data_IF_812422252519
#
_entry.id   IF_812422252519
#
_cell.length_a   1.000
_cell.length_b   1.000
_cell.length_c   1.000
_cell.angle_alpha   90.00
_cell.angle_beta   90.00
_cell.angle_gamma   90.00
#
_symmetry.space_group_name_H-M   'P 1'
#
loop_
_entity.id
_entity.type
_entity.pdbx_description
1 polymer ?
#
# COMPACT_ATOMS: atom_id res chain seq x y z
N UNK A 1 4.28 -15.49 -11.55
CA UNK A 1 5.00 -14.60 -11.92
C UNK A 1 6.62 -14.25 -11.71
N UNK A 2 7.66 -13.80 -12.52
CA UNK A 2 8.83 -13.64 -12.03
C UNK A 2 9.08 -12.20 -12.22
N UNK A 3 10.07 -11.76 -11.55
CA UNK A 3 10.33 -10.18 -11.24
C UNK A 3 11.88 -9.75 -12.41
N UNK A 4 11.92 -9.00 -12.95
CA UNK A 4 12.68 -8.41 -14.20
C UNK A 4 13.64 -7.81 -13.08
N UNK A 5 13.49 -7.33 -12.25
CA UNK A 5 14.25 -6.75 -11.05
C UNK A 5 14.06 -7.85 -9.57
N UNK A 6 15.41 -8.54 -9.24
CA UNK A 6 14.88 -9.82 -8.84
C UNK A 6 14.94 -8.87 -7.09
N UNK A 7 15.55 -7.88 -7.14
CA UNK A 7 15.61 -7.06 -5.25
C UNK A 7 15.19 -5.73 -5.78
N UNK A 8 14.00 -6.33 -6.31
CA UNK A 8 12.56 -4.76 -5.80
C UNK A 8 12.00 -4.44 -4.73
N UNK A 9 12.52 -4.35 -3.76
CA UNK A 9 11.53 -4.41 -2.28
C UNK A 9 10.00 -4.41 -2.65
N UNK A 10 9.69 -3.15 -2.82
CA UNK A 10 7.92 -3.00 -2.66
C UNK A 10 7.72 -4.13 -3.56
N UNK A 11 7.76 -4.67 -4.86
CA UNK A 11 7.15 -5.89 -5.55
C UNK A 11 7.30 -7.25 -4.72
N UNK A 12 8.66 -7.42 -4.68
CA UNK A 12 9.17 -8.59 -3.98
C UNK A 12 8.39 -8.94 -2.37
N UNK A 13 8.26 -7.92 -1.98
CA UNK A 13 7.80 -8.05 -0.57
C UNK A 13 6.10 -8.04 -0.71
N UNK A 14 5.53 -7.07 -1.70
CA UNK A 14 4.26 -7.09 -2.18
C UNK A 14 3.51 -8.58 -2.67
N UNK A 15 4.36 -9.28 -3.07
CA UNK A 15 3.74 -10.88 -3.97
C UNK A 15 3.80 -11.32 -2.68
N UNK A 16 4.32 -11.37 -1.53
CA UNK A 16 3.97 -12.00 -0.18
C UNK A 16 2.65 -11.75 0.36
N UNK A 17 2.26 -10.05 0.37
CA UNK A 17 1.46 -9.92 1.09
C UNK A 17 0.50 -10.34 0.36
N UNK A 18 0.17 -10.45 -0.77
CA UNK A 18 -0.95 -10.22 -2.20
C UNK A 18 -1.26 -11.95 -1.76
N UNK A 19 -0.41 -12.69 -1.84
CA UNK A 19 -0.25 -14.42 -2.01
C UNK A 19 -1.26 -14.88 -0.86
N UNK A 20 -0.52 -14.15 0.30
CA UNK A 20 -1.29 -14.37 1.64
C UNK A 20 -2.84 -14.05 1.57
N UNK A 21 -3.14 -12.93 1.13
CA UNK A 21 -4.63 -12.44 0.60
C UNK A 21 -5.09 -13.39 0.39
N UNK A 22 -4.68 -13.58 -0.92
CA UNK A 22 -5.14 -14.40 -2.02
C UNK A 22 -5.60 -15.93 -1.18
N UNK A 23 -4.69 -16.65 -0.34
CA UNK A 23 -5.08 -17.79 0.29
C UNK A 23 -6.09 -17.62 1.11
N UNK A 24 -5.87 -16.73 1.62
CA UNK A 24 -6.91 -16.04 3.30
C UNK A 24 -8.25 -16.13 1.83
N UNK A 25 -8.82 -15.43 1.31
CA UNK A 25 -9.91 -15.27 0.59
C UNK A 25 -10.22 -16.25 -0.40
N UNK A 26 -9.13 -16.93 -0.79
CA UNK A 26 -9.47 -17.81 -1.37
C UNK A 26 -10.29 -19.76 -0.49
N UNK A 27 -9.46 -19.75 0.37
CA UNK A 27 -10.39 -20.44 1.64
C UNK A 27 -12.40 -20.28 1.76
N UNK A 28 -11.74 -18.76 2.49
CA UNK A 28 -13.26 -18.06 2.88
C UNK A 28 -14.53 -18.12 1.92
N UNK A 29 -14.34 -17.71 0.72
CA UNK A 29 -15.38 -17.61 -0.62
C UNK A 29 -15.81 -19.01 -1.09
N UNK A 30 -14.76 -20.05 -0.94
CA UNK A 30 -14.83 -21.61 -1.16
C UNK A 30 -15.63 -22.13 -0.14
N UNK A 31 -15.63 -22.34 0.82
CA UNK A 31 -16.59 -22.01 2.14
C UNK A 31 -18.07 -22.19 1.96
N UNK A 32 -18.27 -20.75 1.47
CA UNK A 32 -19.54 -20.09 1.48
C UNK A 32 -20.17 -20.33 -0.01
N UNK A 33 -19.47 -20.32 -0.98
CA UNK A 33 -20.04 -20.47 -2.95
C UNK A 33 -18.79 -22.02 -3.04
N UNK A 34 -19.81 -23.16 -3.11
CA UNK A 34 -19.75 -24.64 -3.42
C UNK A 34 -19.66 -24.43 -5.24
N UNK A 35 -19.92 -23.59 -6.34
CA UNK A 35 -20.05 -23.43 -7.09
C UNK A 35 -19.86 -21.96 -7.81
N UNK A 36 -19.85 -22.19 -8.91
CA UNK A 36 -20.14 -20.88 -9.83
C UNK A 36 -21.51 -20.20 -9.77
N UNK A 37 -22.28 -20.98 -10.05
CA UNK A 37 -23.49 -21.05 -10.12
C UNK A 37 -24.15 -20.25 -9.02
N UNK A 38 -23.40 -20.70 -7.78
CA UNK A 38 -24.18 -20.29 -6.35
C UNK A 38 -23.81 -18.64 -6.35
N UNK A 39 -22.98 -18.06 -7.06
CA UNK A 39 -22.36 -16.89 -7.45
C UNK A 39 -22.98 -16.11 -7.98
N UNK A 40 -23.52 -16.66 -9.67
CA UNK A 40 -24.11 -16.01 -10.48
C UNK A 40 -25.86 -15.99 -10.06
N UNK A 41 -26.20 -16.89 -8.49
CA UNK A 41 -27.83 -16.60 -8.22
C UNK A 41 -27.57 -15.55 -6.99
N UNK A 42 -26.55 -15.60 -6.77
CA UNK A 42 -26.84 -14.62 -5.06
C UNK A 42 -27.04 -13.19 -5.55
N UNK A 43 -28.20 -12.99 -5.42
CA UNK A 43 -29.18 -11.39 -5.83
C UNK A 43 -28.31 -10.45 -4.77
N UNK A 44 -27.38 -10.58 -3.99
CA UNK A 44 -26.89 -9.44 -3.10
C UNK A 44 -25.60 -9.13 -3.72
N UNK A 45 -25.03 -9.80 -3.75
CA UNK A 45 -23.65 -10.21 -4.64
C UNK A 45 -23.54 -9.22 -5.91
N UNK A 46 -24.46 -9.34 -6.71
CA UNK A 46 -24.75 -9.07 -7.93
C UNK A 46 -25.19 -7.85 -8.17
N UNK A 47 -26.35 -7.82 -7.17
CA UNK A 47 -26.23 -5.81 -6.58
C UNK A 47 -25.31 -5.47 -6.85
N UNK A 48 -24.67 -5.32 -5.48
CA UNK A 48 -23.97 -5.11 -5.23
C UNK A 48 -22.61 -4.14 -6.21
N UNK A 49 -22.27 -5.61 -7.17
CA UNK A 49 -20.92 -5.28 -7.73
C UNK A 49 -21.69 -4.54 -9.07
N UNK A 50 -22.76 -4.86 -9.54
CA UNK A 50 -23.56 -3.95 -10.43
C UNK A 50 -23.58 -2.43 -10.00
N UNK A 51 -23.66 -1.91 -8.39
CA UNK A 51 -23.42 -0.88 -8.47
C UNK A 51 -21.80 -0.21 -8.24
N UNK A 52 -21.49 -0.71 -7.52
CA UNK A 52 -19.97 -0.57 -7.84
C UNK A 52 -19.56 -0.41 -8.74
N UNK A 53 -19.57 -1.05 -10.00
CA UNK A 53 -19.43 -0.51 -11.70
C UNK A 53 -20.53 0.43 -11.55
N UNK A 54 -21.32 0.43 -12.33
CA UNK A 54 -22.35 1.45 -12.77
C UNK A 54 -22.76 2.79 -12.60
N UNK A 55 -22.33 2.67 -10.78
CA UNK A 55 -23.16 3.75 -10.07
C UNK A 55 -21.69 4.18 -9.46
N UNK A 56 -20.64 3.70 -8.70
CA UNK A 56 -19.36 4.13 -8.09
C UNK A 56 -18.30 4.27 -8.67
N UNK A 57 -17.87 3.41 -10.08
CA UNK A 57 -17.17 3.84 -11.00
C UNK A 57 -18.16 3.86 -12.52
N UNK A 58 -19.09 4.65 -12.41
CA UNK A 58 -20.08 4.64 -13.82
C UNK A 58 -19.42 5.46 -14.72
N UNK A 59 -18.44 6.03 -15.04
CA UNK A 59 -17.44 6.91 -15.73
C UNK A 59 -16.84 5.84 -16.59
N UNK A 60 -16.50 4.80 -15.98
CA UNK A 60 -15.52 3.89 -16.51
C UNK A 60 -16.48 2.70 -16.63
N UNK A 61 -18.06 2.57 -16.51
CA UNK A 61 -18.75 1.25 -16.49
C UNK A 61 -18.64 0.48 -17.66
N UNK A 62 -18.45 1.33 -19.11
CA UNK A 62 -18.40 0.69 -20.09
C UNK A 62 -16.75 0.00 -20.45
N UNK A 63 -16.00 -0.32 -19.60
CA UNK A 63 -14.65 -0.76 -19.78
C UNK A 63 -14.70 -2.02 -20.02
N UNK A 64 -13.32 -2.74 -20.77
CA UNK A 64 -13.84 -4.21 -20.96
C UNK A 64 -13.21 -5.04 -19.95
N UNK A 65 -12.19 -4.72 -18.79
CA UNK A 65 -11.96 -5.04 -18.02
C UNK A 65 -12.57 -5.17 -16.53
N UNK A 66 -13.82 -5.13 -16.54
CA UNK A 66 -14.89 -5.68 -15.66
C UNK A 66 -15.07 -6.89 -15.47
N UNK A 67 -14.53 -7.72 -14.12
CA UNK A 67 -15.06 -8.85 -13.91
C UNK A 67 -16.50 -9.06 -14.41
N UNK A 68 -17.46 -10.22 -14.34
CA UNK A 68 -18.76 -10.02 -14.63
C UNK A 68 -19.30 -11.03 -13.14
N UNK A 69 -18.49 -11.26 -12.90
CA UNK A 69 -18.82 -11.47 -10.95
C UNK A 69 -19.82 -12.68 -11.28
N UNK A 70 -19.65 -13.37 -12.40
CA UNK A 70 -20.47 -15.10 -12.12
C UNK A 70 -19.54 -16.40 -11.92
N UNK A 71 -18.20 -15.89 -11.41
CA UNK A 71 -17.63 -17.44 -11.01
C UNK A 71 -16.69 -17.19 -9.83
N UNK A 72 -16.54 -18.11 -8.82
CA UNK A 72 -15.44 -18.11 -7.48
C UNK A 72 -14.66 -17.68 -7.86
N UNK A 73 -13.78 -17.59 -9.04
CA UNK A 73 -12.51 -16.85 -9.45
C UNK A 73 -12.68 -15.78 -9.01
N UNK A 74 -13.55 -14.99 -9.81
CA UNK A 74 -13.54 -13.55 -10.21
C UNK A 74 -13.75 -12.99 -8.89
N UNK A 75 -14.84 -13.71 -8.04
CA UNK A 75 -15.20 -13.03 -6.43
C UNK A 75 -13.64 -12.78 -5.73
N UNK A 76 -13.03 -14.56 -6.29
CA UNK A 76 -11.64 -14.35 -5.04
C UNK A 76 -10.72 -13.09 -5.51
N UNK A 77 -10.52 -13.04 -7.00
CA UNK A 77 -9.79 -11.84 -7.41
C UNK A 77 -10.55 -10.51 -7.15
N UNK A 78 -11.38 -10.34 -7.32
CA UNK A 78 -12.28 -8.81 -6.82
C UNK A 78 -11.82 -8.70 -5.25
N UNK A 79 -11.96 -9.43 -4.66
CA UNK A 79 -11.89 -9.62 -2.88
C UNK A 79 -10.36 -9.06 -3.13
N UNK A 80 -9.89 -9.67 -3.53
CA UNK A 80 -8.00 -10.05 -3.61
C UNK A 80 -7.62 -8.57 -3.70
N UNK A 81 -8.06 -7.56 -4.15
CA UNK A 81 -7.97 -6.45 -5.46
C UNK A 81 -8.40 -5.33 -4.40
N UNK A 82 -9.95 -5.71 -3.49
CA UNK A 82 -10.20 -4.87 -2.95
C UNK A 82 -9.31 -4.80 -1.55
N UNK A 83 -9.17 -5.65 -0.99
CA UNK A 83 -8.74 -5.99 0.60
C UNK A 83 -6.97 -5.39 0.42
N UNK A 84 -6.05 -5.73 -1.27
CA UNK A 84 -4.80 -5.51 -1.50
C UNK A 84 -4.65 -3.83 -1.63
N UNK A 85 -5.55 -2.91 -2.09
CA UNK A 85 -5.80 -1.39 -2.38
C UNK A 85 -5.97 -0.93 -0.93
N UNK A 86 -7.45 -1.69 -0.23
CA UNK A 86 -7.52 -0.92 1.43
C UNK A 86 -6.32 -1.30 1.99
N UNK A 87 -5.20 -2.15 1.95
CA UNK A 87 -4.18 -2.45 2.93
C UNK A 87 -2.86 -2.33 2.59
N UNK A 88 -2.64 -3.06 1.94
CA UNK A 88 -0.75 -3.25 1.61
C UNK A 88 -0.93 -2.13 0.75
N UNK A 89 -1.61 -1.93 -0.39
CA UNK A 89 -0.88 -0.91 -1.42
C UNK A 89 -0.82 0.87 -0.80
N UNK A 90 -2.42 0.85 -0.18
CA UNK A 90 -2.33 2.40 0.90
C UNK A 90 -1.35 2.22 1.44
N UNK A 91 -0.59 1.31 2.54
CA UNK A 91 0.38 1.25 3.28
C UNK A 91 1.66 1.91 2.84
N UNK A 92 2.34 1.15 1.67
CA UNK A 92 3.02 0.63 0.75
C UNK A 92 3.52 2.58 0.23
N UNK A 93 2.39 3.33 0.05
CA UNK A 93 2.46 4.68 -0.65
C UNK A 93 2.27 6.04 0.52
N UNK A 94 1.48 5.34 1.79
CA UNK A 94 0.85 6.47 2.75
C UNK A 94 2.14 6.47 3.58
N UNK A 95 2.72 5.15 4.24
CA UNK A 95 3.55 5.79 5.91
C UNK A 95 5.08 5.83 5.13
N UNK A 96 5.04 6.05 3.75
CA UNK A 96 6.31 6.68 3.52
C UNK A 96 6.60 8.04 3.43
N UNK A 97 5.76 8.72 3.03
CA UNK A 97 5.49 10.02 3.28
C UNK A 97 6.30 11.11 3.65
N UNK A 98 6.04 11.14 5.01
CA UNK A 98 7.13 11.88 5.77
C UNK A 98 8.38 11.24 6.00
N UNK A 99 8.56 9.74 6.08
CA UNK A 99 10.12 9.26 6.10
C UNK A 99 11.07 9.24 5.13
N UNK A 100 10.47 9.68 3.91
CA UNK A 100 11.25 10.15 3.01
C UNK A 100 11.18 11.89 2.22
N UNK A 101 10.35 12.09 2.63
CA UNK A 101 9.52 13.55 2.41
C UNK A 101 9.99 14.77 3.62
N UNK A 102 9.88 14.27 4.44
CA UNK A 102 10.16 15.27 5.85
C UNK A 102 11.30 16.24 5.49
N UNK A 103 12.15 15.69 4.37
CA UNK A 103 13.20 16.84 3.63
C UNK A 103 12.40 16.89 2.48
N UNK A 104 12.59 18.17 2.85
CA UNK A 104 11.77 18.88 1.11
C UNK A 104 12.71 18.88 0.09
N UNK A 105 13.76 18.86 0.19
CA UNK A 105 14.80 18.83 -0.84
C UNK A 105 14.82 16.88 -1.21
N UNK A 106 14.54 16.13 -0.67
CA UNK A 106 14.77 14.55 -1.40
C UNK A 106 13.43 14.64 -2.05
N UNK A 107 11.55 14.91 -1.52
CA UNK A 107 10.98 15.42 -2.50
C UNK A 107 9.84 16.55 -2.76
N UNK A 108 10.80 17.61 -3.72
CA UNK A 108 10.02 18.66 -3.43
C UNK A 108 8.47 18.73 -3.88
N UNK A 109 7.66 19.33 -3.56
CA UNK A 109 5.92 19.57 -3.76
C UNK A 109 5.95 20.54 -4.81
N UNK A 110 6.35 21.04 -5.33
CA UNK A 110 6.51 22.24 -6.21
C UNK A 110 7.47 22.52 -6.82
N UNK A 111 7.88 22.65 -8.12
CA UNK A 111 9.11 23.73 -8.69
C UNK A 111 8.57 25.02 -9.24
N UNK A 112 9.50 26.36 -9.07
CA UNK A 112 8.80 27.89 -9.10
C UNK A 112 9.41 28.17 -10.39
N UNK A 113 10.57 28.01 -10.85
CA UNK A 113 11.30 28.43 -12.02
C UNK A 113 11.39 27.06 -13.21
N UNK A 114 12.15 27.71 -14.33
CA UNK A 114 12.65 26.52 -15.27
C UNK A 114 14.21 26.55 -15.26
N UNK A 115 15.30 25.51 -15.81
CA UNK A 115 16.58 25.54 -15.54
C UNK A 115 16.87 27.23 -16.33
N UNK A 116 17.44 28.00 -15.61
CA UNK A 116 18.55 28.84 -16.32
C UNK A 116 19.29 29.04 -17.86
N UNK A 117 18.75 30.14 -18.78
CA UNK A 117 19.84 29.80 -19.69
C UNK A 117 21.15 30.27 -19.59
N UNK A 118 22.02 29.87 -20.60
CA UNK A 118 23.44 30.22 -20.73
C UNK A 118 23.50 31.37 -21.00
N UNK A 119 24.14 32.48 -20.31
CA UNK A 119 24.79 33.92 -19.94
C UNK A 119 23.92 34.78 -19.47
N UNK A 120 22.42 33.76 -18.68
CA UNK A 120 21.74 34.77 -17.89
C UNK A 120 22.63 35.05 -16.56
N UNK A 121 21.38 35.74 -15.54
CA UNK A 121 22.37 36.33 -14.31
C UNK A 121 21.87 35.21 -13.47
N UNK A 122 20.52 34.43 -13.82
CA UNK A 122 20.30 32.72 -12.60
C UNK A 122 21.56 31.92 -12.75
N UNK A 123 21.72 32.02 -14.40
CA UNK A 123 22.93 31.25 -14.71
C UNK A 123 24.39 31.33 -13.73
N UNK A 124 24.76 32.29 -13.93
CA UNK A 124 25.94 32.48 -13.25
C UNK A 124 25.57 32.46 -11.37
N UNK A 125 24.34 32.81 -11.26
CA UNK A 125 24.01 32.52 -9.63
C UNK A 125 24.12 31.07 -9.38
N UNK A 126 23.33 29.56 -10.19
CA UNK A 126 23.51 28.09 -10.21
C UNK A 126 25.06 28.14 -10.40
N UNK A 127 26.09 28.59 -10.85
CA UNK A 127 27.36 28.28 -11.19
C UNK A 127 28.16 28.97 -9.73
N UNK A 128 27.72 29.90 -9.05
CA UNK A 128 28.32 30.36 -7.84
C UNK A 128 27.34 29.80 -6.30
N UNK A 129 26.37 29.77 -6.43
CA UNK A 129 26.03 28.34 -5.38
C UNK A 129 24.16 27.85 -5.69
N UNK A 130 24.52 26.60 -6.48
CA UNK A 130 23.84 25.59 -6.64
C UNK A 130 23.09 25.33 -5.59
N UNK A 131 23.29 25.19 -4.02
CA UNK A 131 22.25 25.43 -3.18
C UNK A 131 20.90 26.45 -3.14
N UNK A 132 21.55 27.22 -2.93
CA UNK A 132 20.26 28.27 -3.14
C UNK A 132 19.45 28.72 -4.14
N UNK A 133 20.19 28.30 -5.24
CA UNK A 133 19.43 27.97 -7.02
C UNK A 133 18.48 27.51 -6.82
N UNK A 134 18.89 26.16 -6.19
CA UNK A 134 17.86 24.80 -5.88
C UNK A 134 16.82 24.79 -4.54
N UNK A 135 17.15 25.88 -3.88
CA UNK A 135 16.39 25.99 -3.12
C UNK A 135 15.26 27.44 -2.80
N UNK A 136 15.52 27.81 -3.97
CA UNK A 136 14.63 28.94 -5.22
C UNK A 136 13.89 28.17 -5.96
N UNK A 137 14.37 27.31 -6.76
CA UNK A 137 13.66 26.53 -7.63
C UNK A 137 12.49 26.04 -7.17
N UNK A 138 12.95 24.76 -6.11
CA UNK A 138 11.92 23.91 -5.19
C UNK A 138 10.88 24.85 -4.29
N UNK A 139 9.66 24.28 -3.94
CA UNK A 139 8.77 24.40 -2.69
C UNK A 139 9.08 25.57 -1.82
N UNK A 140 8.49 26.58 -1.41
CA UNK A 140 8.92 27.84 -0.62
C UNK A 140 8.97 27.03 0.23
N UNK A 141 9.39 27.75 1.34
CA UNK A 141 9.54 27.72 2.99
C UNK A 141 7.71 27.79 3.56
N UNK A 142 7.03 28.20 3.58
CA UNK A 142 5.80 28.70 4.04
C UNK A 142 4.67 26.93 3.89
N UNK A 143 5.18 26.76 2.46
CA UNK A 143 4.20 25.57 1.73
C UNK A 143 5.33 24.24 2.52
N UNK A 144 6.63 24.67 2.35
CA UNK A 144 7.51 23.66 3.16
C UNK A 144 6.83 23.21 4.96
N UNK A 145 7.00 23.76 5.36
CA UNK A 145 6.13 23.98 6.38
C UNK A 145 4.88 23.27 6.85
N UNK A 146 3.92 23.79 5.92
CA UNK A 146 2.17 23.05 5.72
C UNK A 146 2.46 21.68 5.57
N UNK A 147 3.53 21.44 4.49
CA UNK A 147 3.55 20.46 3.57
C UNK A 147 3.76 19.06 4.88
N UNK A 148 5.19 19.16 5.25
CA UNK A 148 5.66 18.65 6.70
C UNK A 148 4.89 18.28 7.54
N UNK A 149 4.16 19.01 8.01
CA UNK A 149 3.39 18.67 9.11
C UNK A 149 1.72 18.29 8.69
N UNK A 150 1.73 17.95 7.25
CA UNK A 150 0.53 17.31 6.50
C UNK A 150 1.13 16.25 6.44
N UNK A 151 2.21 15.78 5.90
CA UNK A 151 2.86 14.19 5.90
C UNK A 151 3.04 13.62 6.89
N UNK A 152 3.86 14.21 8.04
CA UNK A 152 3.64 13.58 9.30
C UNK A 152 2.67 13.47 9.89
N UNK A 153 1.34 14.26 9.93
CA UNK A 153 0.02 13.36 10.47
C UNK A 153 -0.20 12.31 9.68
N UNK A 154 -0.24 12.44 7.75
CA UNK A 154 -0.49 11.26 7.20
C UNK A 154 0.45 9.88 7.39
N UNK A 155 1.44 10.10 7.99
CA UNK A 155 2.70 8.87 7.95
C UNK A 155 2.48 8.29 9.74
N UNK A 156 1.77 8.85 10.16
CA UNK A 156 1.65 8.05 12.19
C UNK A 156 0.42 7.26 12.26
N UNK A 157 1.04 6.04 12.91
CA UNK A 157 -0.46 4.98 12.77
C UNK A 157 -0.98 5.60 14.46
N UNK A 158 -2.05 5.66 14.70
CA UNK A 158 -3.11 5.68 16.25
C UNK A 158 -2.87 4.56 16.77
N UNK A 159 -2.85 4.71 18.00
CA UNK A 159 -3.04 3.64 19.26
C UNK A 159 -4.03 2.41 18.81
N UNK A 160 -5.20 2.96 18.07
CA UNK A 160 -6.58 2.08 18.52
C UNK A 160 -6.68 1.43 16.89
N UNK A 161 -5.43 1.74 15.75
CA UNK A 161 -4.82 1.04 14.82
C UNK A 161 -5.39 -0.65 14.56
N UNK A 162 -5.93 -1.16 13.61
CA UNK A 162 -6.12 -3.07 13.06
C UNK A 162 -5.50 -2.77 12.42
N UNK A 163 -4.33 -3.79 12.33
CA UNK A 163 -3.54 -4.19 11.32
C UNK A 163 -4.48 -5.54 10.70
N UNK A 164 -3.52 -5.80 9.60
CA UNK A 164 -3.93 -6.97 8.72
C UNK A 164 -3.75 -8.01 9.30
N UNK A 165 -4.37 -9.03 9.26
CA UNK A 165 -4.81 -10.12 9.68
C UNK A 165 -4.88 -9.92 11.97
N UNK A 166 -5.46 -9.22 11.80
CA UNK A 166 -5.88 -9.08 13.56
C UNK A 166 -7.23 -8.56 13.25
N UNK A 167 -8.22 -8.78 14.54
CA UNK A 167 -9.89 -7.77 14.24
C UNK A 167 -9.77 -8.05 15.89
N UNK A 168 -10.29 -6.54 16.29
CA UNK A 168 -10.14 -6.66 17.30
C UNK A 168 -11.68 -7.25 18.15
N UNK A 169 -12.49 -7.71 17.82
CA UNK A 169 -13.47 -8.60 18.11
C UNK A 169 -13.20 -10.49 18.07
N UNK A 170 -12.28 -10.62 18.06
CA UNK A 170 -11.44 -12.11 17.89
C UNK A 170 -12.19 -12.56 16.95
N UNK A 171 -12.53 -13.83 17.25
CA UNK A 171 -13.40 -14.77 17.04
C UNK A 171 -15.16 -14.65 16.75
N UNK A 172 -15.45 -13.03 17.49
CA UNK A 172 -16.33 -13.40 17.30
C UNK A 172 -17.27 -12.30 16.44
N UNK A 173 -16.71 -12.50 15.43
CA UNK A 173 -17.53 -11.91 13.79
C UNK A 173 -17.97 -13.17 13.19
N UNK A 174 -17.65 -14.13 13.50
CA UNK A 174 -18.41 -15.21 12.99
C UNK A 174 -18.98 -16.16 14.05
N UNK A 175 -20.09 -17.25 13.40
CA UNK A 175 -20.16 -18.63 14.22
C UNK A 175 -19.39 -19.79 13.53
N UNK A 176 -19.32 -19.46 12.44
CA UNK A 176 -18.82 -20.51 11.36
C UNK A 176 -17.42 -20.75 11.77
N UNK A 177 -16.42 -22.07 12.23
CA UNK A 177 -15.27 -22.43 13.02
C UNK A 177 -14.74 -22.42 11.79
N UNK A 178 -14.85 -22.70 10.67
CA UNK A 178 -14.04 -22.57 9.26
C UNK A 178 -13.22 -21.75 9.21
N UNK A 179 -14.34 -20.64 8.71
CA UNK A 179 -13.77 -19.07 8.10
C UNK A 179 -13.13 -18.57 9.10
N UNK A 180 -13.15 -18.89 10.55
CA UNK A 180 -12.39 -18.15 11.79
C UNK A 180 -11.60 -18.68 11.93
N UNK A 181 -10.90 -20.45 11.85
CA UNK A 181 -9.71 -20.84 11.86
C UNK A 181 -8.85 -20.06 10.69
N UNK A 182 -9.16 -20.16 9.29
CA UNK A 182 -8.67 -20.00 8.36
C UNK A 182 -8.35 -18.54 8.00
N UNK A 183 -8.71 -17.47 8.98
CA UNK A 183 -8.25 -16.62 9.31
C UNK A 183 -7.18 -15.78 10.65
N UNK A 184 -7.18 -17.03 11.18
CA UNK A 184 -6.16 -17.78 11.97
C UNK A 184 -4.90 -17.54 11.36
N UNK A 185 -4.88 -18.28 10.31
CA UNK A 185 -4.04 -19.04 9.57
C UNK A 185 -3.41 -17.88 8.59
N UNK A 186 -4.25 -16.91 8.23
CA UNK A 186 -4.11 -15.29 7.48
C UNK A 186 -2.81 -15.27 8.53
N UNK A 187 -3.00 -14.55 9.45
CA UNK A 187 -2.80 -13.74 10.99
C UNK A 187 -1.14 -14.58 10.68
N UNK A 188 -1.38 -15.64 10.62
CA UNK A 188 0.22 -17.05 11.24
C UNK A 188 1.08 -16.56 10.33
N UNK A 189 0.43 -16.74 9.12
CA UNK A 189 1.14 -16.54 7.75
C UNK A 189 1.35 -15.03 7.55
N UNK A 190 1.15 -14.49 7.90
CA UNK A 190 1.79 -12.71 8.13
C UNK A 190 2.70 -12.79 9.22
N UNK A 191 2.71 -13.37 10.32
CA UNK A 191 3.72 -13.23 10.98
C UNK A 191 5.16 -13.86 10.39
N UNK A 192 5.13 -15.13 9.68
CA UNK A 192 5.72 -15.73 8.84
C UNK A 192 6.37 -14.86 7.73
N UNK A 193 5.63 -14.06 6.86
CA UNK A 193 6.18 -13.45 5.76
C UNK A 193 6.96 -12.06 6.62
N UNK A 194 6.89 -11.59 7.94
CA UNK A 194 7.33 -10.61 8.72
C UNK A 194 8.63 -10.96 8.99
N UNK A 195 8.73 -12.01 9.52
CA UNK A 195 9.95 -12.83 9.90
C UNK A 195 11.86 -13.36 8.21
N UNK A 196 10.07 -13.01 7.14
CA UNK A 196 11.34 -13.58 5.75
C UNK A 196 11.71 -12.08 5.53
N UNK A 197 10.59 -10.73 5.66
CA UNK A 197 11.09 -9.93 5.59
C UNK A 197 12.30 -8.89 6.36
N UNK A 198 12.28 -9.31 7.65
CA UNK A 198 13.50 -9.02 8.62
C UNK A 198 14.73 -9.60 8.28
N UNK A 199 14.50 -10.90 7.57
CA UNK A 199 15.70 -11.59 6.73
C UNK A 199 16.23 -10.86 5.65
N UNK A 200 15.53 -10.55 5.05
CA UNK A 200 15.72 -10.04 3.24
C UNK A 200 16.03 -8.72 4.29
N UNK A 201 15.74 -7.71 4.43
CA UNK A 201 16.47 -6.93 4.92
C UNK A 201 17.99 -6.79 5.81
N UNK A 202 17.99 -8.18 6.46
CA UNK A 202 19.19 -8.56 7.08
C UNK A 202 20.90 -8.96 5.93
N UNK A 203 20.15 -9.36 4.95
CA UNK A 203 20.85 -10.02 3.89
C UNK A 203 21.36 -8.93 3.44
N UNK A 204 23.08 -9.03 3.05
CA UNK A 204 23.89 -7.92 2.71
C UNK A 204 23.84 -8.39 0.80
N UNK A 205 23.50 -9.13 0.28
CA UNK A 205 23.31 -9.73 -1.13
C UNK A 205 22.03 -8.39 -1.41
N UNK A 206 20.89 -7.92 -1.16
CA UNK A 206 19.81 -7.78 -1.10
C UNK A 206 20.10 -5.91 -0.90
N UNK A 207 20.67 -4.98 -1.53
CA UNK A 207 21.43 -3.78 -1.43
C UNK A 207 20.30 -3.04 -1.70
N UNK A 208 19.15 -3.11 -2.75
CA UNK A 208 17.97 -2.38 -2.65
C UNK A 208 16.95 -1.52 -1.24
N UNK A 209 17.22 -2.61 -0.47
CA UNK A 209 16.66 -2.42 0.38
C UNK A 209 16.91 -1.50 1.32
N UNK A 210 18.13 -1.00 1.71
CA UNK A 210 18.41 0.04 1.93
C UNK A 210 18.55 1.00 1.79
N UNK A 211 19.61 1.20 0.47
CA UNK A 211 21.20 2.39 -0.32
C UNK A 211 21.96 3.14 0.75
N UNK A 212 22.61 3.99 -0.01
CA UNK A 212 23.03 4.75 0.47
C UNK A 212 22.83 5.71 1.99
N UNK A 213 20.75 5.76 2.09
CA UNK A 213 20.64 6.76 3.27
C UNK A 213 20.12 5.40 4.33
N UNK A 214 20.83 4.02 4.13
CA UNK A 214 20.74 3.05 5.11
C UNK A 214 19.09 2.89 5.98
N UNK A 215 18.48 3.31 4.89
CA UNK A 215 16.65 2.99 5.78
C UNK A 215 16.30 1.49 5.21
N UNK A 216 16.25 0.52 5.98
CA UNK A 216 15.42 -0.76 5.80
C UNK A 216 13.87 -0.65 5.18
N UNK A 217 14.00 -1.52 3.88
CA UNK A 217 12.14 -0.89 3.53
C UNK A 217 11.08 -1.87 4.57
N UNK A 218 10.98 -1.09 4.97
CA UNK A 218 9.51 -2.12 5.93
C UNK A 218 8.46 -1.60 5.77
N UNK A 219 7.87 -0.61 4.68
CA UNK A 219 6.95 -0.35 4.70
C UNK A 219 5.70 -1.97 4.28
N UNK A 220 6.23 -2.52 4.22
CA UNK A 220 5.19 -3.75 3.91
C UNK A 220 5.27 -4.97 5.55
N UNK A 221 5.80 -4.27 5.74
CA UNK A 221 5.78 -5.52 7.41
C UNK A 221 4.57 -5.05 7.87
N UNK A 222 3.84 -6.60 8.18
CA UNK A 222 2.13 -6.79 8.50
C UNK A 222 2.44 -5.97 9.80
N UNK A 223 3.05 -5.80 11.32
CA UNK A 223 2.99 -5.33 12.07
C UNK A 223 3.58 -3.85 12.39
N UNK A 224 2.92 -3.36 13.67
CA UNK A 224 3.39 -2.01 13.96
C UNK A 224 2.84 -1.24 15.04
N UNK A 225 3.98 -0.59 15.93
CA UNK A 225 3.57 -0.27 17.06
C UNK A 225 2.62 1.64 16.73
N UNK A 226 1.94 2.25 17.47
CA UNK A 226 1.48 3.41 17.13
C UNK A 226 2.80 4.32 16.88
N UNK A 227 2.35 5.42 15.77
CA UNK A 227 3.29 6.19 15.79
C UNK A 227 3.80 6.41 14.19
N UNK A 228 4.63 6.93 14.18
CA UNK A 228 5.68 6.97 12.96
C UNK A 228 6.35 6.35 12.58
N UNK A 229 6.22 5.16 12.45
CA UNK A 229 7.72 4.17 12.25
C UNK A 229 7.86 3.09 11.12
N UNK A 230 7.44 3.61 10.17
CA UNK A 230 7.64 3.63 8.71
C UNK A 230 7.38 1.93 7.97
N UNK A 231 6.88 1.47 9.10
CA UNK A 231 5.74 0.07 8.64
C UNK A 231 4.93 0.19 9.34
N UNK A 232 4.06 -1.23 8.88
CA UNK A 232 2.32 -1.85 9.04
C UNK A 232 2.02 -1.70 8.32
N UNK A 233 0.73 -2.84 8.09
CA UNK A 233 -0.56 -2.33 7.13
C UNK A 233 -1.96 -2.62 7.90
N UNK A 234 -2.30 -1.59 7.58
CA UNK A 234 -3.91 -1.57 8.39
C UNK A 234 -4.45 -1.97 7.50
N UNK A 235 -5.79 -2.61 8.16
CA UNK A 235 -6.75 -3.38 7.03
C UNK A 235 -7.52 -2.47 6.42
N UNK A 236 -7.39 -1.22 5.79
CA UNK A 236 -7.97 -0.05 5.63
C UNK A 236 -6.91 1.35 5.71
N UNK A 237 -7.51 1.97 4.31
CA UNK A 237 -7.33 3.55 4.10
C UNK A 237 -7.83 4.11 5.36
N UNK A 238 -6.95 4.38 6.53
CA UNK A 238 -7.64 5.04 7.58
C UNK A 238 -6.86 6.64 7.96
N UNK A 239 -6.03 7.07 7.18
CA UNK A 239 -5.40 7.84 7.24
C UNK A 239 -4.58 8.02 6.28
#
# INVERSE_FOLDING_TARGET
IRLLIEDYPYASDGLEIWAAIKSWIGEYVNFYYNSDAAIAQDSELQAFWKEVVDVGHGDLKNATWWFKMQTRTELIEACTILIWMASALHAAVNFGQYPYGGYIVSRPTKTRRFIPEKGSYEYDELAKDYQKTYLRTITPKNDTLQNMATMEALSTHVSDEQYLGHRIEGDLWTSDSEPAEAYKKFGRKLIEIEEKLVQRNNDESLRNRYGPVKMPYTLLHPSSEQGMTFRGIPNSISI
#
